data_IF_888143014856
#
_entry.id   IF_888143014856
#
_cell.length_a   1.000
_cell.length_b   1.000
_cell.length_c   1.000
_cell.angle_alpha   90.00
_cell.angle_beta   90.00
_cell.angle_gamma   90.00
#
_symmetry.space_group_name_H-M   'P 1'
#
loop_
_entity.id
_entity.type
_entity.pdbx_description
1 polymer ?
#
# COMPACT_ATOMS: atom_id res chain seq x y z
N UNK A 1 19.82 2.97 23.29
CA UNK A 1 19.53 1.96 22.73
C UNK A 1 17.89 1.84 22.66
N UNK A 2 17.02 1.70 21.55
CA UNK A 2 15.69 1.67 21.20
C UNK A 2 15.60 0.18 21.81
N UNK A 3 15.22 -0.12 22.94
CA UNK A 3 14.59 -1.76 23.62
C UNK A 3 12.63 -1.86 23.18
N UNK A 4 12.35 -2.51 22.86
CA UNK A 4 11.26 -3.62 23.14
C UNK A 4 10.32 -2.70 23.93
N UNK A 5 10.84 -2.92 25.03
CA UNK A 5 9.63 -2.23 26.12
C UNK A 5 9.92 -1.01 26.23
N UNK A 6 10.60 -0.08 25.67
CA UNK A 6 11.03 1.44 25.49
C UNK A 6 9.79 1.63 24.56
N UNK A 7 9.55 1.27 23.54
CA UNK A 7 8.87 1.42 22.25
C UNK A 7 7.28 1.20 22.35
N UNK A 8 7.24 0.18 23.19
CA UNK A 8 5.44 -0.06 23.81
C UNK A 8 5.29 1.13 24.96
N UNK A 9 6.15 1.29 25.99
CA UNK A 9 6.35 2.28 26.38
C UNK A 9 5.49 3.79 25.73
N UNK A 10 6.34 4.01 25.05
CA UNK A 10 6.17 5.59 23.88
C UNK A 10 5.05 5.46 23.05
N UNK A 11 4.54 4.21 22.89
CA UNK A 11 3.29 4.20 22.42
C UNK A 11 2.05 4.05 23.26
N UNK A 12 2.28 3.72 24.27
CA UNK A 12 1.02 3.88 25.54
C UNK A 12 0.77 5.47 26.20
N UNK A 13 2.29 5.99 26.37
CA UNK A 13 2.23 7.32 26.22
C UNK A 13 1.39 8.65 25.25
N UNK A 14 1.52 7.75 23.98
CA UNK A 14 0.62 8.30 22.41
C UNK A 14 -0.50 7.81 22.45
N UNK A 15 -1.22 6.86 23.30
CA UNK A 15 -2.43 6.11 22.93
C UNK A 15 -3.90 7.31 22.88
N UNK A 16 -4.57 6.89 22.29
CA UNK A 16 -6.14 7.03 21.88
C UNK A 16 -6.74 6.17 22.21
N UNK A 17 -7.61 5.87 23.08
CA UNK A 17 -8.87 4.52 23.33
C UNK A 17 -9.46 4.77 22.62
N UNK A 18 -10.34 6.16 21.78
CA UNK A 18 -11.25 6.76 21.11
C UNK A 18 -10.88 6.28 19.63
N UNK A 19 -9.61 6.54 19.01
CA UNK A 19 -9.04 6.30 17.99
C UNK A 19 -9.20 4.83 17.89
N UNK A 20 -8.34 4.23 18.75
CA UNK A 20 -7.94 2.80 19.12
C UNK A 20 -9.24 1.92 18.54
N UNK A 21 -10.65 2.32 19.19
CA UNK A 21 -11.92 1.55 19.09
C UNK A 21 -11.60 1.55 17.59
N UNK A 22 -12.00 3.44 17.16
CA UNK A 22 -12.62 3.67 15.38
C UNK A 22 -11.48 2.55 14.49
N UNK A 23 -10.28 2.88 14.80
CA UNK A 23 -9.34 1.57 14.17
C UNK A 23 -9.02 0.58 13.96
N UNK A 24 -9.72 -0.12 14.92
CA UNK A 24 -9.58 -1.76 14.93
C UNK A 24 -10.59 -1.89 14.48
N UNK A 25 -12.39 -1.13 14.43
CA UNK A 25 -13.31 -1.29 13.45
C UNK A 25 -12.93 -1.73 12.07
N UNK A 26 -11.71 -0.87 11.35
CA UNK A 26 -11.70 -0.63 9.95
C UNK A 26 -10.77 -1.51 9.52
N UNK A 27 -9.74 -2.31 10.27
CA UNK A 27 -8.93 -3.17 10.05
C UNK A 27 -9.16 -4.54 10.50
N UNK A 28 -10.28 -5.26 9.75
CA UNK A 28 -10.30 -6.78 10.27
C UNK A 28 -9.29 -7.53 10.42
N UNK A 29 -8.88 -8.58 10.89
CA UNK A 29 -8.20 -9.29 11.33
C UNK A 29 -6.48 -8.86 11.46
N UNK A 30 -6.58 -7.64 12.09
CA UNK A 30 -4.91 -7.25 12.70
C UNK A 30 -4.85 -7.33 14.20
N UNK A 31 -3.15 -7.12 14.05
CA UNK A 31 -2.71 -7.42 15.50
C UNK A 31 -3.23 -6.21 16.24
N UNK A 32 -3.64 -6.46 17.72
CA UNK A 32 -3.99 -5.72 18.78
C UNK A 32 -3.61 -4.04 18.81
N UNK A 33 -4.33 -3.04 18.19
CA UNK A 33 -3.90 -1.76 18.92
C UNK A 33 -4.11 -1.08 19.80
N UNK A 34 -2.97 -0.34 19.79
CA UNK A 34 -2.53 0.33 21.39
C UNK A 34 -3.98 1.79 20.59
N UNK A 35 -3.76 2.04 19.71
CA UNK A 35 -4.25 3.10 19.53
C UNK A 35 -3.56 4.31 19.38
N UNK A 36 -2.19 4.18 18.40
CA UNK A 36 -1.46 5.32 18.36
C UNK A 36 -2.26 6.31 16.67
N UNK A 37 -1.85 7.34 16.89
CA UNK A 37 -2.24 8.02 15.62
C UNK A 37 -1.15 8.45 14.42
N UNK A 38 -1.41 7.55 13.36
CA UNK A 38 -0.61 7.83 12.12
C UNK A 38 0.68 8.62 12.15
N UNK A 39 0.24 10.31 12.50
CA UNK A 39 1.17 11.56 12.29
C UNK A 39 1.98 11.07 13.77
N UNK A 40 1.50 10.95 14.36
CA UNK A 40 2.97 10.45 15.77
C UNK A 40 3.52 9.41 15.58
N UNK A 41 3.09 8.62 15.10
CA UNK A 41 4.48 7.38 14.47
C UNK A 41 5.31 7.66 13.66
N UNK A 42 4.90 8.86 12.22
CA UNK A 42 5.42 9.17 11.53
C UNK A 42 6.47 10.27 12.11
N UNK A 43 6.19 10.48 13.11
CA UNK A 43 6.69 11.43 13.98
C UNK A 43 8.11 10.50 14.70
N UNK A 44 7.94 9.60 15.12
CA UNK A 44 8.22 9.09 16.43
C UNK A 44 9.31 8.12 15.28
N UNK A 45 8.94 7.37 14.09
CA UNK A 45 10.29 7.12 13.02
C UNK A 45 11.29 7.67 12.78
N UNK A 46 10.79 9.08 12.43
CA UNK A 46 11.74 10.06 12.33
C UNK A 46 13.13 9.88 13.03
N UNK A 47 12.30 10.48 14.48
CA UNK A 47 13.33 10.50 15.07
C UNK A 47 13.73 8.97 15.80
N UNK A 48 13.44 7.95 15.31
CA UNK A 48 14.32 6.68 15.46
C UNK A 48 15.46 6.78 14.33
N UNK A 49 14.93 7.10 12.95
CA UNK A 49 15.63 7.54 12.08
C UNK A 49 17.48 8.19 12.39
N UNK A 50 16.86 9.53 12.94
CA UNK A 50 18.14 10.12 13.27
C UNK A 50 19.49 9.60 14.28
N UNK A 51 17.81 8.56 14.99
CA UNK A 51 19.64 7.91 15.96
C UNK A 51 19.99 7.33 15.87
N UNK A 52 19.06 5.93 16.38
CA UNK A 52 19.70 4.49 16.33
C UNK A 52 18.53 3.54 15.35
N UNK A 53 18.71 3.31 14.34
CA UNK A 53 17.53 2.63 13.47
C UNK A 53 17.91 1.37 13.68
N UNK A 54 19.18 0.66 13.92
CA UNK A 54 20.02 -0.48 13.90
C UNK A 54 19.14 -0.48 14.55
N UNK A 55 19.44 -0.58 15.94
CA UNK A 55 19.31 -0.79 17.41
C UNK A 55 17.25 -1.11 17.23
N UNK A 56 16.58 -0.38 16.73
CA UNK A 56 15.25 -0.37 16.63
C UNK A 56 14.75 -1.56 15.52
N UNK A 57 15.75 -1.45 14.24
CA UNK A 57 15.36 -2.52 13.91
C UNK A 57 15.64 -4.32 14.14
N UNK A 58 16.50 -4.44 15.10
CA UNK A 58 16.98 -5.19 16.03
C UNK A 58 15.83 -5.82 17.01
N UNK A 59 15.31 -4.91 17.71
CA UNK A 59 14.54 -5.08 18.95
C UNK A 59 12.63 -5.01 18.77
N UNK A 60 12.37 -4.43 17.63
CA UNK A 60 11.15 -4.17 16.99
C UNK A 60 10.35 -5.45 17.04
N UNK A 61 9.35 -5.27 18.07
CA UNK A 61 8.69 -6.69 17.97
C UNK A 61 7.51 -6.43 17.11
N UNK A 62 6.67 -7.35 16.82
CA UNK A 62 5.37 -7.28 16.15
C UNK A 62 3.93 -8.05 16.59
N UNK A 63 3.79 -7.23 17.93
CA UNK A 63 2.73 -8.23 19.24
C UNK A 63 1.71 -7.23 18.65
N UNK A 64 2.18 -5.80 18.02
CA UNK A 64 1.15 -4.66 18.03
C UNK A 64 0.80 -4.17 16.58
N UNK A 65 0.08 -3.56 16.07
CA UNK A 65 -0.36 -3.05 15.10
C UNK A 65 0.75 -1.68 14.75
N UNK A 66 0.81 -0.98 15.27
CA UNK A 66 1.75 -0.12 15.34
C UNK A 66 2.97 0.14 15.71
N UNK A 67 3.71 -1.14 15.75
CA UNK A 67 5.15 -1.74 15.71
C UNK A 67 5.30 -2.10 13.97
N UNK A 68 4.23 -2.86 13.40
CA UNK A 68 4.45 -3.05 11.88
C UNK A 68 4.54 -1.44 11.45
N UNK A 69 3.36 -0.59 11.81
CA UNK A 69 3.60 0.65 11.20
C UNK A 69 4.37 1.50 11.47
N UNK A 70 5.32 1.53 12.58
CA UNK A 70 6.59 1.75 12.65
C UNK A 70 7.74 1.53 11.93
N UNK A 71 8.05 0.08 12.46
CA UNK A 71 9.14 -0.83 11.09
C UNK A 71 9.10 -0.01 9.81
N UNK A 72 7.28 -0.17 9.56
CA UNK A 72 7.62 0.09 7.65
C UNK A 72 7.81 1.46 7.70
N UNK A 73 7.84 2.89 8.38
CA UNK A 73 8.02 3.94 8.36
C UNK A 73 9.41 3.94 8.67
N UNK A 74 10.13 3.20 9.54
CA UNK A 74 11.43 3.68 9.94
C UNK A 74 12.59 3.16 8.38
N UNK A 75 11.97 2.42 7.95
CA UNK A 75 12.36 1.65 6.39
C UNK A 75 12.23 2.34 5.81
N UNK A 76 10.90 2.96 5.07
CA UNK A 76 10.89 4.08 4.24
C UNK A 76 11.88 5.06 4.54
N UNK A 77 11.95 5.84 5.67
CA UNK A 77 12.62 7.13 6.03
C UNK A 77 14.13 7.06 6.55
N UNK A 78 14.80 5.79 6.46
CA UNK A 78 16.04 5.61 6.80
C UNK A 78 16.81 5.93 5.30
N UNK A 79 18.50 6.51 5.53
CA UNK A 79 18.91 6.85 4.26
C UNK A 79 19.90 6.27 3.67
N UNK A 80 19.46 5.07 3.42
CA UNK A 80 20.87 4.00 2.87
C UNK A 80 20.40 4.26 1.06
N UNK A 81 21.39 3.49 0.94
CA UNK A 81 21.58 3.06 -0.91
C UNK A 81 20.60 2.20 -1.31
N UNK A 82 19.64 2.64 -2.69
CA UNK A 82 18.29 1.62 -3.03
C UNK A 82 18.24 0.21 -3.24
N UNK A 83 19.92 0.04 -3.48
CA UNK A 83 19.56 -1.60 -3.45
C UNK A 83 19.86 -2.26 -2.13
N UNK A 84 20.43 -1.68 -1.10
CA UNK A 84 20.23 -2.04 -0.01
C UNK A 84 18.83 -2.00 0.97
N UNK A 85 18.08 -0.89 0.67
CA UNK A 85 16.79 -0.84 1.06
C UNK A 85 15.68 -1.75 0.05
N UNK A 86 15.87 -2.04 -0.72
CA UNK A 86 15.50 -3.16 -1.47
C UNK A 86 15.29 -4.48 -0.40
N UNK A 87 16.60 -5.04 -0.20
CA UNK A 87 16.72 -6.57 0.93
C UNK A 87 15.39 -5.67 2.10
N UNK A 88 15.71 -4.84 2.68
CA UNK A 88 14.48 -3.94 4.04
C UNK A 88 12.53 -4.40 3.53
N UNK A 89 12.83 -3.48 1.97
CA UNK A 89 11.19 -3.51 2.18
C UNK A 89 10.73 -5.11 1.42
N UNK A 90 11.78 -5.59 0.71
CA UNK A 90 11.63 -7.50 0.62
C UNK A 90 10.89 -8.11 2.03
N UNK A 91 12.03 -7.97 3.25
CA UNK A 91 11.47 -8.72 4.19
C UNK A 91 10.41 -7.90 4.78
N UNK A 92 10.16 -6.97 4.90
CA UNK A 92 9.17 -6.39 5.62
C UNK A 92 7.66 -6.10 4.79
N UNK A 93 7.76 -6.39 3.46
CA UNK A 93 6.87 -7.10 2.35
C UNK A 93 6.35 -8.33 3.01
N UNK A 94 6.62 -9.30 3.46
CA UNK A 94 7.23 -10.68 3.68
C UNK A 94 5.87 -10.86 5.03
N UNK A 95 5.87 -9.98 5.71
CA UNK A 95 5.19 -9.55 7.52
C UNK A 95 4.01 -9.15 7.07
N UNK A 96 3.53 -8.18 6.11
CA UNK A 96 2.66 -7.50 5.78
C UNK A 96 0.92 -8.33 6.19
N UNK A 97 0.08 -8.23 6.93
CA UNK A 97 -1.20 -9.14 7.90
C UNK A 97 -2.19 -8.02 7.28
N UNK A 98 -2.08 -6.91 6.94
CA UNK A 98 -2.86 -6.03 6.88
C UNK A 98 -3.22 -4.75 5.77
N UNK A 99 -4.05 -4.52 5.18
CA UNK A 99 -4.44 -3.43 3.86
C UNK A 99 -3.95 -1.83 5.05
N UNK A 100 -3.73 -1.75 6.08
CA UNK A 100 -3.34 -0.22 6.48
C UNK A 100 -2.04 -0.18 6.32
N UNK A 101 -1.41 -0.98 6.92
CA UNK A 101 0.20 -1.49 7.05
C UNK A 101 0.73 -1.48 5.65
N UNK A 102 0.08 -2.16 4.99
CA UNK A 102 0.58 -1.88 3.18
C UNK A 102 0.10 -1.21 2.23
N UNK A 103 -0.99 -0.07 2.93
CA UNK A 103 -0.85 1.01 1.92
C UNK A 103 0.15 2.45 2.28
N UNK A 104 -0.12 2.29 4.05
CA UNK A 104 1.02 3.14 4.50
C UNK A 104 2.38 3.27 4.03
N UNK A 105 2.57 1.78 4.30
CA UNK A 105 4.38 1.30 3.75
C UNK A 105 4.66 1.88 2.40
N UNK A 106 3.67 1.42 1.37
CA UNK A 106 3.89 1.75 -0.08
C UNK A 106 3.87 3.37 -0.05
N UNK A 107 2.87 4.07 0.50
CA UNK A 107 2.69 5.38 0.17
C UNK A 107 4.21 6.15 0.99
N UNK A 108 4.79 5.74 1.73
CA UNK A 108 5.75 6.56 2.39
C UNK A 108 7.21 5.84 1.65
N UNK A 109 7.67 5.01 0.80
CA UNK A 109 8.81 4.60 -0.04
C UNK A 109 9.20 5.50 -1.39
N UNK A 110 9.25 6.94 -0.88
CA UNK A 110 9.39 7.99 -2.00
C UNK A 110 10.42 7.64 -3.22
N UNK A 111 11.35 7.00 -2.51
CA UNK A 111 12.33 7.20 -3.17
C UNK A 111 12.46 5.79 -4.51
N UNK A 112 10.64 5.29 -4.39
CA UNK A 112 11.12 4.60 -5.79
C UNK A 112 10.58 5.52 -7.07
N UNK A 113 10.36 6.92 -6.68
CA UNK A 113 10.21 8.34 -7.70
C UNK A 113 10.93 8.31 -8.45
N UNK A 114 12.62 8.40 -7.79
CA UNK A 114 13.80 8.50 -8.27
C UNK A 114 14.19 6.96 -8.56
N UNK A 115 14.40 6.50 -8.66
CA UNK A 115 14.70 4.73 -9.04
C UNK A 115 13.96 3.49 -9.65
N UNK A 116 12.63 4.50 -10.62
CA UNK A 116 11.46 3.70 -10.75
C UNK A 116 12.11 2.82 -12.09
N UNK A 117 13.20 2.50 -12.71
CA UNK A 117 13.62 1.06 -13.41
C UNK A 117 13.88 0.20 -12.25
N UNK A 118 14.68 0.38 -11.39
CA UNK A 118 15.02 -0.41 -11.13
C UNK A 118 14.11 -1.08 -9.73
N UNK A 119 13.40 -0.02 -9.22
CA UNK A 119 12.25 -0.20 -8.05
C UNK A 119 10.86 -1.14 -9.09
N UNK A 120 10.71 -0.96 -10.61
CA UNK A 120 9.80 -1.70 -11.33
C UNK A 120 10.03 -3.11 -11.22
N UNK A 121 11.55 -3.28 -12.09
CA UNK A 121 12.49 -4.56 -11.97
C UNK A 121 12.53 -5.62 -10.36
N UNK A 122 12.12 -4.89 -9.17
CA UNK A 122 11.98 -5.47 -8.20
C UNK A 122 10.67 -5.59 -7.96
N UNK A 123 9.95 -4.92 -8.38
CA UNK A 123 8.42 -5.23 -7.99
C UNK A 123 7.63 -6.74 -9.16
N UNK A 124 8.42 -6.59 -10.18
CA UNK A 124 7.60 -7.66 -11.02
C UNK A 124 7.81 -9.09 -10.24
N UNK A 125 8.52 -9.51 -9.53
CA UNK A 125 8.53 -11.31 -8.46
C UNK A 125 7.28 -10.80 -7.65
N UNK A 126 6.53 -9.83 -7.50
CA UNK A 126 5.34 -9.77 -6.66
C UNK A 126 4.17 -9.61 -7.75
N UNK A 127 4.45 -9.40 -8.92
CA UNK A 127 2.90 -9.40 -10.01
C UNK A 127 1.97 -10.67 -9.70
N UNK A 128 2.58 -11.45 -10.07
CA UNK A 128 1.28 -13.20 -9.44
C UNK A 128 1.47 -13.63 -8.37
N UNK A 129 2.26 -13.06 -7.21
CA UNK A 129 2.56 -13.54 -6.20
C UNK A 129 0.70 -14.02 -5.70
N UNK A 130 0.85 -15.09 -4.81
CA UNK A 130 -0.85 -15.62 -4.48
C UNK A 130 -0.86 -15.27 -3.15
N UNK A 131 -0.16 -14.37 -2.53
CA UNK A 131 -0.01 -13.97 -1.21
C UNK A 131 -0.76 -12.70 -1.59
N UNK A 132 -1.78 -12.46 -0.36
CA UNK A 132 -2.70 -11.62 -1.09
C UNK A 132 -2.00 -10.29 -0.56
N UNK A 133 -0.74 -10.03 0.18
CA UNK A 133 -0.66 -8.57 0.27
C UNK A 133 0.55 -8.24 0.08
N UNK A 134 1.44 -9.79 -0.56
CA UNK A 134 2.34 -9.35 -1.70
C UNK A 134 1.79 -8.70 -3.20
N UNK A 135 0.84 -9.31 -3.41
CA UNK A 135 -0.14 -8.54 -4.55
C UNK A 135 -1.10 -7.42 -4.54
N UNK A 136 -1.01 -7.44 -3.29
CA UNK A 136 -1.60 -5.97 -3.33
C UNK A 136 -0.60 -4.77 -2.81
N UNK A 137 0.73 -5.09 -2.25
CA UNK A 137 1.72 -4.09 -2.46
C UNK A 137 2.15 -3.61 -4.22
N UNK A 138 2.28 -4.56 -4.81
CA UNK A 138 2.56 -4.56 -6.06
C UNK A 138 2.04 -3.50 -6.68
N UNK A 139 0.43 -3.86 -6.46
CA UNK A 139 -1.08 -2.99 -7.53
C UNK A 139 -0.68 -1.54 -6.63
N UNK A 140 -0.51 -0.85 -4.83
CA UNK A 140 -0.55 0.03 -4.58
C UNK A 140 0.85 0.74 -4.96
N UNK A 141 2.34 -0.32 -5.08
CA UNK A 141 3.48 0.39 -5.53
C UNK A 141 3.47 0.96 -7.44
N UNK A 142 2.38 0.10 -8.07
CA UNK A 142 2.43 0.91 -9.30
C UNK A 142 1.75 1.91 -9.13
N UNK A 143 0.36 1.96 -8.45
CA UNK A 143 -0.52 3.05 -8.83
C UNK A 143 0.36 4.51 -8.28
N UNK A 144 0.77 4.30 -6.91
CA UNK A 144 1.30 5.22 -6.27
C UNK A 144 2.27 5.98 -6.51
N UNK A 145 3.55 5.32 -7.85
CA UNK A 145 4.87 5.48 -8.43
C UNK A 145 4.92 5.41 -10.06
N UNK A 146 3.86 4.53 -10.42
CA UNK A 146 4.47 4.26 -12.30
C UNK A 146 3.32 4.89 -12.90
N UNK A 147 1.45 5.20 -12.50
CA UNK A 147 1.09 5.92 -13.02
C UNK A 147 1.46 7.18 -13.56
N UNK A 148 2.21 7.08 -14.65
CA UNK A 148 3.06 8.08 -15.35
C UNK A 148 3.23 8.29 -16.88
N UNK A 149 3.39 8.80 -17.75
CA UNK A 149 2.79 8.42 -18.99
C UNK A 149 3.93 7.50 -20.01
N UNK A 150 5.05 7.51 -19.23
CA UNK A 150 6.14 6.48 -19.71
C UNK A 150 6.14 4.92 -19.11
N UNK A 151 4.95 4.74 -18.07
CA UNK A 151 4.99 3.39 -17.58
C UNK A 151 3.37 3.37 -17.30
N UNK A 152 2.50 4.02 -17.70
CA UNK A 152 0.82 3.88 -17.96
C UNK A 152 0.77 2.45 -18.58
N UNK A 153 1.07 2.01 -19.66
CA UNK A 153 0.69 1.10 -20.60
C UNK A 153 1.32 -0.24 -20.03
N UNK A 154 2.69 -0.52 -19.37
CA UNK A 154 2.99 -1.18 -18.49
C UNK A 154 2.28 -1.82 -17.42
N UNK A 155 1.59 -0.63 -16.46
CA UNK A 155 1.11 -0.89 -15.56
C UNK A 155 -0.58 -1.76 -15.38
N UNK A 156 -1.28 -1.17 -17.07
CA UNK A 156 -2.70 -1.45 -17.37
C UNK A 156 -2.04 -3.11 -17.58
N UNK A 157 -0.95 -3.59 -18.43
CA UNK A 157 -0.18 -4.85 -18.83
C UNK A 157 -1.01 -5.76 -17.18
N UNK A 158 0.11 -5.20 -16.53
CA UNK A 158 0.10 -6.09 -15.13
C UNK A 158 -1.19 -6.01 -14.43
N UNK A 159 -2.33 -5.13 -14.80
CA UNK A 159 -3.15 -5.35 -13.82
C UNK A 159 -4.36 -6.27 -15.13
N UNK A 160 -4.17 -5.93 -16.51
CA UNK A 160 -4.43 -7.12 -17.08
C UNK A 160 -4.34 -8.61 -17.05
N UNK A 161 -3.32 -9.00 -16.57
CA UNK A 161 -3.19 -10.47 -16.27
C UNK A 161 -3.27 -10.55 -14.63
N UNK A 162 -3.52 -9.83 -14.07
CA UNK A 162 -4.05 -10.11 -12.88
C UNK A 162 -5.09 -11.10 -12.30
N UNK A 163 -5.08 -11.81 -11.13
CA UNK A 163 -5.42 -13.28 -11.50
C UNK A 163 -5.43 -13.44 -9.88
N UNK A 164 -6.07 -13.07 -8.95
CA UNK A 164 -5.90 -13.77 -7.20
C UNK A 164 -7.78 -13.53 -6.41
N UNK A 165 -7.47 -14.42 -5.53
CA UNK A 165 -9.17 -14.33 -5.22
C UNK A 165 -9.05 -14.42 -3.91
N UNK A 166 -8.60 -13.50 -3.22
CA UNK A 166 -8.30 -13.05 -1.99
C UNK A 166 -8.65 -11.28 -2.36
N UNK A 167 -9.54 -10.82 -0.80
CA UNK A 167 -10.57 -9.75 -1.31
C UNK A 167 -9.65 -8.68 -1.26
N UNK A 168 -8.16 -8.39 -0.42
CA UNK A 168 -7.88 -7.17 -0.35
C UNK A 168 -6.66 -6.97 -1.68
N UNK A 169 -6.61 -8.29 -2.06
CA UNK A 169 -5.79 -8.24 -3.36
C UNK A 169 -6.68 -7.54 -4.43
N UNK A 170 -8.04 -8.03 -4.68
CA UNK A 170 -9.14 -7.92 -5.73
C UNK A 170 -9.23 -6.15 -5.31
N UNK A 171 -9.31 -5.63 -4.22
CA UNK A 171 -9.32 -4.45 -3.47
C UNK A 171 -8.53 -3.41 -4.04
N UNK A 172 -7.11 -4.00 -4.10
CA UNK A 172 -5.73 -3.28 -3.90
C UNK A 172 -5.81 -2.79 -6.02
N UNK A 173 -5.72 -3.85 -6.86
CA UNK A 173 -6.19 -3.55 -8.23
C UNK A 173 -6.98 -2.90 -8.31
N UNK A 174 -8.55 -2.95 -7.99
CA UNK A 174 -9.72 -2.11 -8.43
C UNK A 174 -9.16 -0.70 -8.06
N UNK A 175 -9.13 -0.26 -6.90
CA UNK A 175 -8.34 0.90 -6.49
C UNK A 175 -7.30 1.78 -7.51
N UNK A 176 -6.39 0.65 -7.95
CA UNK A 176 -5.26 1.36 -8.64
C UNK A 176 -5.64 1.65 -10.13
N UNK A 177 -6.95 0.64 -10.76
CA UNK A 177 -7.42 0.95 -12.00
C UNK A 177 -8.07 2.25 -11.74
N UNK A 178 -8.64 2.50 -10.41
CA UNK A 178 -9.82 3.71 -10.94
C UNK A 178 -8.83 4.96 -10.37
N UNK A 179 -8.10 4.85 -10.10
CA UNK A 179 -6.55 5.86 -9.89
C UNK A 179 -5.85 5.73 -11.30
N UNK A 180 -5.70 4.97 -12.09
CA UNK A 180 -4.97 4.89 -13.72
C UNK A 180 -6.34 5.37 -13.90
N UNK A 181 -7.79 5.26 -14.44
CA UNK A 181 -8.85 6.10 -14.84
C UNK A 181 -9.01 7.54 -14.38
N UNK A 182 -8.62 8.07 -12.98
CA UNK A 182 -8.19 9.66 -12.95
C UNK A 182 -7.24 10.16 -13.69
N UNK A 183 -6.32 9.47 -13.84
CA UNK A 183 -5.17 10.00 -14.60
C UNK A 183 -4.96 10.11 -16.56
N UNK A 184 -5.26 8.80 -16.72
CA UNK A 184 -5.20 8.46 -18.13
C UNK A 184 -6.67 7.52 -18.20
N UNK A 185 -7.94 8.59 -18.58
CA UNK A 185 -8.89 8.06 -18.69
C UNK A 185 -9.05 7.46 -20.03
N UNK A 186 -8.58 7.85 -21.18
CA UNK A 186 -8.88 6.98 -22.55
C UNK A 186 -8.34 5.94 -22.60
N UNK A 187 -6.48 5.72 -22.31
CA UNK A 187 -6.22 4.32 -21.93
C UNK A 187 -6.95 3.44 -20.80
N UNK A 188 -7.00 4.01 -19.69
CA UNK A 188 -8.33 3.04 -18.68
C UNK A 188 -9.34 2.26 -19.43
N UNK A 189 -10.31 3.27 -20.30
CA UNK A 189 -11.34 3.46 -20.70
C UNK A 189 -11.21 1.81 -21.94
N UNK A 190 -10.02 1.89 -22.98
CA UNK A 190 -9.80 0.75 -23.29
C UNK A 190 -9.46 -0.16 -22.78
N UNK A 191 -8.54 -0.10 -22.04
CA UNK A 191 -8.34 -1.28 -21.29
C UNK A 191 -9.89 -1.97 -20.06
N UNK A 192 -10.63 -1.06 -19.46
CA UNK A 192 -11.92 -2.01 -18.96
C UNK A 192 -12.35 -2.56 -20.00
N UNK A 193 -12.28 -1.84 -21.40
CA UNK A 193 -13.35 -2.91 -22.46
C UNK A 193 -12.94 -4.43 -22.90
N UNK A 194 -11.61 -4.12 -22.49
CA UNK A 194 -10.95 -5.66 -22.63
C UNK A 194 -10.49 -6.37 -21.42
N UNK A 195 -10.81 -5.56 -20.33
CA UNK A 195 -10.41 -6.78 -19.00
C UNK A 195 -10.94 -7.63 -19.23
N UNK A 196 -9.89 -8.57 -18.56
CA UNK A 196 -10.18 -10.46 -18.77
C UNK A 196 -10.31 -10.96 -16.86
N UNK A 197 -11.19 -10.09 -16.05
CA UNK A 197 -11.38 -10.23 -14.52
C UNK A 197 -12.52 -11.02 -13.91
N UNK A 198 -12.84 -11.16 -12.91
CA UNK A 198 -14.03 -11.60 -12.49
C UNK A 198 -15.16 -10.32 -12.15
N UNK A 199 -16.15 -10.22 -12.53
CA UNK A 199 -17.33 -9.59 -12.25
C UNK A 199 -17.27 -8.87 -10.68
N UNK A 200 -16.74 -9.48 -9.51
CA UNK A 200 -16.34 -8.92 -8.47
C UNK A 200 -14.98 -7.74 -8.50
N UNK A 201 -14.04 -8.56 -8.76
CA UNK A 201 -13.15 -7.28 -9.06
C UNK A 201 -13.29 -5.77 -10.37
N UNK A 202 -14.17 -6.21 -11.08
CA UNK A 202 -14.64 -5.45 -12.40
C UNK A 202 -15.39 -4.44 -11.83
N UNK A 203 -16.48 -4.87 -11.13
CA UNK A 203 -17.44 -4.00 -10.34
C UNK A 203 -16.86 -3.05 -9.53
N UNK A 204 -15.97 -3.97 -8.35
CA UNK A 204 -15.16 -2.53 -7.68
C UNK A 204 -14.73 -1.46 -8.15
N UNK A 205 -13.59 -1.78 -9.07
CA UNK A 205 -13.52 -0.83 -10.16
C UNK A 205 -13.63 0.11 -10.41
N UNK A 206 -15.15 -0.61 -11.11
CA UNK A 206 -15.97 0.75 -11.69
C UNK A 206 -16.48 1.45 -10.24
N UNK A 207 -17.07 0.70 -9.21
CA UNK A 207 -17.28 1.46 -8.11
C UNK A 207 -16.42 2.64 -7.54
N UNK A 208 -15.23 2.35 -7.05
CA UNK A 208 -13.77 3.09 -6.86
C UNK A 208 -13.70 3.90 -7.90
N UNK A 209 -14.24 4.32 -9.21
CA UNK A 209 -13.89 5.10 -10.00
C UNK A 209 -15.12 6.38 -10.01
N UNK A 210 -16.93 5.68 -9.73
CA UNK A 210 -17.74 6.07 -9.23
C UNK A 210 -17.28 6.83 -8.46
N UNK A 211 -17.17 6.69 -7.37
CA UNK A 211 -16.59 7.51 -6.04
C UNK A 211 -15.89 8.64 -5.82
N UNK A 212 -14.72 8.40 -7.09
CA UNK A 212 -13.47 9.72 -7.00
C UNK A 212 -14.39 11.06 -7.55
N UNK A 213 -14.05 11.86 -7.00
CA UNK A 213 -14.05 13.10 -7.22
C UNK A 213 -13.84 13.71 -8.71
N UNK A 214 -12.51 12.91 -8.81
CA UNK A 214 -11.85 13.50 -10.22
C UNK A 214 -12.56 12.92 -12.05
N UNK A 215 -13.68 12.40 -11.55
CA UNK A 215 -14.33 11.34 -12.49
C UNK A 215 -15.69 12.57 -12.82
N UNK A 216 -16.06 12.50 -14.29
CA UNK A 216 -16.87 13.51 -14.86
C UNK A 216 -18.26 12.45 -14.50
N UNK A 217 -19.24 13.45 -14.48
CA UNK A 217 -20.35 12.90 -14.43
C UNK A 217 -20.75 12.09 -15.67
N UNK A 218 -20.28 12.59 -16.59
CA UNK A 218 -20.79 12.01 -18.16
C UNK A 218 -20.22 10.43 -18.05
N UNK A 219 -18.72 10.14 -17.45
CA UNK A 219 -18.19 9.25 -17.44
C UNK A 219 -18.64 8.49 -16.40
N UNK A 220 -19.01 8.46 -15.19
CA UNK A 220 -19.77 7.88 -14.24
C UNK A 220 -20.84 6.96 -15.07
N UNK A 221 -22.41 7.67 -15.46
CA UNK A 221 -22.91 7.06 -16.26
C UNK A 221 -22.79 5.98 -17.35
N UNK A 222 -21.51 6.22 -17.90
CA UNK A 222 -20.97 5.41 -19.14
C UNK A 222 -20.36 4.05 -18.17
N UNK A 223 -19.17 4.23 -17.11
CA UNK A 223 -18.85 2.71 -16.18
C UNK A 223 -20.13 2.61 -15.07
N UNK A 224 -21.35 2.74 -15.22
CA UNK A 224 -22.58 2.05 -14.66
C UNK A 224 -22.88 1.19 -15.68
N UNK A 225 -22.99 1.86 -16.63
CA UNK A 225 -23.50 0.38 -17.62
C UNK A 225 -22.75 -0.65 -17.96
N UNK A 226 -21.42 -0.06 -17.40
CA UNK A 226 -20.23 -1.76 -18.02
C UNK A 226 -20.51 -2.67 -16.94
N UNK A 227 -21.08 -2.24 -15.79
CA UNK A 227 -21.67 -3.33 -14.81
C UNK A 227 -21.54 -4.82 -15.42
N UNK A 228 -20.88 -5.27 -14.55
CA UNK A 228 -20.97 -6.97 -15.09
C UNK A 228 -21.76 -7.80 -13.53
#
# INVERSE_FOLDING_TARGET
MYTHSEIIKRFYDMADPGYCKFSSSLIPGSKPLIGVRIPYLRVFAKEIVQNDYKSFLNNVGHDFFEEYMLEGFVISYMKIDFSSKLEFVKKFADKIDNWSVNDSFCNSLKEFKDNRSAGYEFLEQYFNSQKEYENRFANIMLMSYYLIPEYVDRVLKVFSEFSHDAYYAKMGVAWAVATAFAKFPDKTMEFMRNWKTDSLTYNMAIRKMCESYRVSKEDKIILKNMKR
#
